data_IF_258794158632
#
_entry.id   IF_258794158632
#
_cell.length_a   1.000
_cell.length_b   1.000
_cell.length_c   1.000
_cell.angle_alpha   90.00
_cell.angle_beta   90.00
_cell.angle_gamma   90.00
#
_symmetry.space_group_name_H-M   'P 1'
#
loop_
_entity.id
_entity.type
_entity.pdbx_description
1 polymer ?
#
# COMPACT_ATOMS: atom_id res chain seq x y z
N UNK A 1 -2.35 9.72 6.94
CA UNK A 1 -2.37 10.73 6.26
C UNK A 1 -3.51 12.21 6.25
N UNK A 2 -4.26 12.36 7.33
CA UNK A 2 -4.74 13.57 7.46
C UNK A 2 -4.31 14.81 8.24
N UNK A 3 -3.75 14.54 9.20
CA UNK A 3 -2.87 15.59 9.73
C UNK A 3 -1.45 16.09 9.35
N UNK A 4 -1.21 15.58 8.18
CA UNK A 4 0.27 16.28 7.70
C UNK A 4 0.20 17.63 6.72
N UNK A 5 -1.19 17.97 6.54
CA UNK A 5 -0.99 19.25 5.51
C UNK A 5 -0.59 21.18 6.14
N UNK A 6 -1.18 20.48 7.82
CA UNK A 6 -0.87 21.88 8.72
C UNK A 6 0.41 22.33 9.10
N UNK A 7 1.40 21.74 9.23
CA UNK A 7 2.83 21.62 9.62
C UNK A 7 3.48 21.23 8.95
N UNK A 8 4.68 21.50 8.08
CA UNK A 8 5.82 21.32 7.62
C UNK A 8 7.23 21.18 8.75
N UNK A 9 7.72 20.35 9.55
CA UNK A 9 8.45 19.71 10.22
C UNK A 9 8.03 19.25 11.36
N UNK A 10 9.05 18.14 12.25
CA UNK A 10 10.17 17.72 12.59
C UNK A 10 10.93 16.41 11.75
N UNK A 11 11.73 15.97 12.69
CA UNK A 11 12.49 14.70 12.19
C UNK A 11 11.51 13.17 12.27
N UNK A 12 10.72 13.25 12.65
CA UNK A 12 9.65 12.35 12.58
C UNK A 12 8.82 12.17 11.70
N UNK A 13 8.64 12.91 11.31
CA UNK A 13 7.69 12.88 9.64
C UNK A 13 8.67 12.21 8.52
N UNK A 14 10.14 12.50 8.47
CA UNK A 14 11.20 12.28 7.77
C UNK A 14 11.87 10.63 7.90
N UNK A 15 11.16 10.36 9.49
CA UNK A 15 11.88 8.71 9.12
C UNK A 15 10.42 8.24 8.97
N UNK A 16 9.02 8.12 9.00
CA UNK A 16 7.72 8.01 8.57
C UNK A 16 7.64 7.97 7.06
N UNK A 17 8.42 9.13 6.41
CA UNK A 17 8.52 8.96 4.72
C UNK A 17 9.53 8.31 4.26
N UNK A 18 10.39 7.99 4.94
CA UNK A 18 11.36 7.03 4.88
C UNK A 18 10.58 5.47 4.80
N UNK A 19 10.57 5.26 5.96
CA UNK A 19 9.55 3.99 6.22
C UNK A 19 8.53 3.79 5.25
N UNK A 20 7.80 4.69 4.69
CA UNK A 20 6.93 4.58 3.66
C UNK A 20 7.37 3.95 2.11
N UNK A 21 8.37 5.09 2.28
CA UNK A 21 9.24 4.50 0.55
C UNK A 21 9.83 3.03 0.65
N UNK A 22 10.18 2.94 2.18
CA UNK A 22 10.61 1.34 2.04
C UNK A 22 9.70 0.31 1.63
N UNK A 23 8.20 0.71 2.38
CA UNK A 23 7.37 -0.43 2.09
C UNK A 23 6.72 -0.44 0.41
N UNK A 24 6.89 0.96 0.21
CA UNK A 24 6.48 1.19 -1.37
C UNK A 24 7.76 0.29 -2.36
N UNK A 25 8.56 0.15 -1.95
CA UNK A 25 9.70 -0.43 -2.65
C UNK A 25 9.49 -1.97 -2.51
N UNK A 26 9.20 -2.18 -1.27
CA UNK A 26 8.62 -3.63 -0.62
C UNK A 26 7.51 -3.96 -1.84
N UNK A 27 6.28 -3.56 -1.79
CA UNK A 27 5.26 -3.69 -2.78
C UNK A 27 5.76 -4.17 -4.12
N UNK A 28 6.55 -3.20 -4.85
CA UNK A 28 7.23 -3.04 -6.38
C UNK A 28 7.98 -4.67 -6.46
N UNK A 29 9.08 -4.37 -5.34
CA UNK A 29 10.09 -5.76 -5.32
C UNK A 29 8.87 -7.13 -5.28
N UNK A 30 7.50 -7.50 -4.46
CA UNK A 30 6.80 -8.26 -4.54
C UNK A 30 6.35 -8.59 -5.72
N UNK A 31 5.69 -7.48 -6.30
CA UNK A 31 5.08 -7.66 -7.67
C UNK A 31 5.71 -8.20 -9.32
N UNK A 32 7.06 -7.52 -8.84
CA UNK A 32 8.19 -8.08 -9.62
C UNK A 32 8.15 -9.68 -9.61
N UNK A 33 8.37 -10.30 -8.31
CA UNK A 33 8.25 -11.46 -8.08
C UNK A 33 7.43 -12.46 -8.63
N UNK A 34 6.19 -11.57 -8.46
CA UNK A 34 4.90 -12.60 -8.73
C UNK A 34 5.13 -12.85 -10.10
N UNK A 35 4.98 -11.64 -10.46
CA UNK A 35 5.27 -11.25 -12.37
C UNK A 35 6.24 -12.33 -12.96
N UNK A 36 7.84 -12.31 -11.92
CA UNK A 36 8.37 -13.67 -12.79
C UNK A 36 8.45 -14.98 -12.43
N UNK A 37 7.39 -15.57 -11.66
CA UNK A 37 6.98 -16.22 -11.07
C UNK A 37 5.33 -16.61 -12.68
N UNK A 38 5.08 -16.00 -12.63
CA UNK A 38 3.85 -16.32 -13.32
C UNK A 38 2.39 -15.98 -13.10
N UNK A 39 2.68 -15.99 -12.03
CA UNK A 39 1.26 -15.40 -10.83
C UNK A 39 0.72 -13.90 -10.81
N UNK A 40 0.94 -13.03 -11.48
CA UNK A 40 1.07 -11.82 -12.08
C UNK A 40 0.84 -11.99 -13.25
N UNK A 41 -0.47 -11.19 -13.74
CA UNK A 41 -0.80 -10.55 -15.07
C UNK A 41 0.64 -10.23 -15.81
N UNK A 42 0.27 -10.67 -17.39
CA UNK A 42 1.48 -9.74 -17.87
C UNK A 42 1.26 -8.57 -18.31
N UNK A 43 2.55 -8.12 -18.71
CA UNK A 43 2.46 -6.67 -19.40
C UNK A 43 2.30 -5.10 -18.45
N UNK A 44 1.85 -6.04 -17.21
CA UNK A 44 2.30 -4.90 -15.94
C UNK A 44 3.18 -4.02 -15.96
N UNK A 45 3.48 -3.11 -15.77
CA UNK A 45 4.59 -2.18 -14.40
C UNK A 45 4.34 -2.22 -13.61
N UNK A 46 4.91 -3.31 -13.31
CA UNK A 46 5.00 -3.44 -11.56
C UNK A 46 5.37 -2.39 -10.98
N UNK A 47 5.94 -1.53 -10.96
CA UNK A 47 6.89 -0.28 -10.04
C UNK A 47 5.64 0.72 -10.10
N UNK A 48 5.14 1.09 -11.12
CA UNK A 48 4.05 2.01 -10.97
C UNK A 48 2.78 1.46 -10.37
N UNK A 49 2.51 0.09 -10.30
CA UNK A 49 1.23 -0.33 -9.95
C UNK A 49 1.58 -1.14 -8.52
N UNK A 50 2.81 -1.33 -8.09
CA UNK A 50 3.59 -1.76 -6.68
C UNK A 50 3.05 -0.66 -5.68
N UNK A 51 3.37 0.97 -6.29
CA UNK A 51 3.27 2.35 -5.93
C UNK A 51 2.17 2.54 -5.62
N UNK A 52 0.65 2.50 -6.90
CA UNK A 52 -0.49 2.30 -6.52
C UNK A 52 -1.69 1.32 -5.58
N UNK A 53 -0.69 0.11 -5.28
CA UNK A 53 -1.15 -0.70 -4.58
C UNK A 53 -0.72 -0.46 -3.17
N UNK A 54 0.64 0.14 -2.73
CA UNK A 54 0.81 0.54 -1.64
C UNK A 54 0.22 1.87 -1.13
N UNK A 55 0.08 2.65 -1.75
CA UNK A 55 -0.81 4.27 -1.69
C UNK A 55 -2.39 3.96 -1.40
N UNK A 56 -3.21 2.52 -1.92
CA UNK A 56 -4.26 2.21 -2.00
C UNK A 56 -4.37 1.26 -0.28
N UNK A 57 -3.58 0.66 -0.13
CA UNK A 57 -3.35 -0.21 1.02
C UNK A 57 -3.46 0.89 2.05
N UNK A 58 -2.46 1.69 2.22
CA UNK A 58 -1.99 2.64 2.93
C UNK A 58 -3.29 3.31 3.77
N UNK A 59 -3.53 4.14 2.31
CA UNK A 59 -4.94 4.97 2.82
C UNK A 59 -6.23 4.33 3.58
N UNK A 60 -6.52 2.83 2.90
CA UNK A 60 -7.30 1.45 4.08
C UNK A 60 -6.65 1.29 5.43
N UNK A 61 -6.05 1.28 5.85
CA UNK A 61 -5.40 1.31 6.95
C UNK A 61 -5.49 2.45 7.70
N UNK A 62 -5.19 3.97 7.33
CA UNK A 62 -5.69 4.89 7.65
C UNK A 62 -6.84 5.25 7.74
N UNK A 63 -7.58 4.74 7.07
CA UNK A 63 -9.19 4.91 7.19
C UNK A 63 -9.63 3.67 8.82
N UNK A 64 -8.81 2.57 8.39
CA UNK A 64 -9.28 1.31 9.50
C UNK A 64 -9.12 2.12 10.77
N UNK A 65 -7.60 2.61 11.15
CA UNK A 65 -7.14 3.39 12.39
C UNK A 65 -8.10 4.25 12.67
N UNK A 66 -8.85 5.16 11.81
CA UNK A 66 -9.93 6.53 12.21
C UNK A 66 -11.27 5.54 12.74
N UNK A 67 -11.40 4.56 12.24
CA UNK A 67 -13.17 3.85 13.08
C UNK A 67 -12.73 3.57 14.33
N UNK A 68 -13.52 3.64 15.37
CA UNK A 68 -13.60 3.11 16.23
C UNK A 68 -13.77 1.86 16.60
N UNK A 69 -14.48 1.03 15.49
CA UNK A 69 -15.09 -0.15 15.80
C UNK A 69 -14.64 -0.87 14.59
N UNK A 70 -14.11 -0.49 13.39
CA UNK A 70 -13.88 -1.60 12.64
C UNK A 70 -13.04 -2.95 12.91
N UNK A 71 -13.36 -3.87 12.79
CA UNK A 71 -12.96 -5.38 12.65
C UNK A 71 -11.70 -5.05 12.11
N UNK A 72 -10.37 -5.86 12.27
CA UNK A 72 -9.50 -5.72 11.20
C UNK A 72 -9.71 -7.18 9.73
N UNK A 73 -11.24 -7.91 9.76
CA UNK A 73 -11.65 -8.64 8.81
C UNK A 73 -12.05 -7.62 7.70
N UNK A 74 -12.47 -6.41 8.14
CA UNK A 74 -13.01 -5.69 6.85
C UNK A 74 -11.63 -4.70 6.31
N UNK A 75 -10.99 -4.83 6.77
CA UNK A 75 -9.45 -4.05 6.44
C UNK A 75 -9.00 -5.40 5.31
N UNK A 76 -8.77 -6.68 5.60
CA UNK A 76 -8.19 -7.62 5.21
C UNK A 76 -9.47 -7.91 3.72
N UNK A 77 -10.54 -7.79 3.70
CA UNK A 77 -11.58 -7.97 2.84
C UNK A 77 -11.11 -6.77 1.60
N UNK A 78 -11.64 -5.76 2.40
CA UNK A 78 -11.11 -4.99 0.99
C UNK A 78 -9.53 -4.67 0.30
N UNK A 79 -8.42 -5.06 0.97
CA UNK A 79 -7.12 -5.79 0.47
C UNK A 79 -7.40 -6.08 -0.48
N UNK A 80 -8.12 -7.49 -0.05
CA UNK A 80 -7.42 -8.61 -1.05
C UNK A 80 -9.08 -8.61 -2.42
N UNK A 81 -10.30 -7.65 -2.02
CA UNK A 81 -10.76 -7.07 -3.29
C UNK A 81 -9.63 -6.13 -4.40
N UNK A 82 -8.81 -4.98 -3.92
CA UNK A 82 -8.33 -4.51 -4.42
C UNK A 82 -7.29 -5.22 -4.94
N UNK A 83 -6.69 -6.46 -4.71
CA UNK A 83 -5.76 -6.97 -5.43
C UNK A 83 -6.43 -8.02 -6.03
N UNK A 84 -7.06 -8.60 -6.40
CA UNK A 84 -7.71 -9.61 -6.51
C UNK A 84 -7.60 -10.41 -8.33
N UNK A 85 -8.12 -8.58 -8.81
CA UNK A 85 -7.76 -8.59 -10.52
C UNK A 85 -6.63 -8.49 -11.03
N UNK A 86 -5.29 -8.39 -10.13
CA UNK A 86 -4.16 -8.84 -10.86
C UNK A 86 -3.60 -10.24 -10.38
N UNK A 87 -3.83 -10.96 -9.89
CA UNK A 87 -3.63 -12.71 -9.68
C UNK A 87 -4.17 -13.20 -10.87
N UNK A 88 -3.37 -14.41 -11.52
CA UNK A 88 -3.49 -14.96 -12.46
C UNK A 88 -4.35 -16.64 -11.93
#
# INVERSE_FOLDING_TARGET
>A
MAFSIEVPGPPFSKRYTELDAMLAAKACDLLAALKSRGDALPGIDTEALGQVIFNSLNQLFVEFVKAEDSPPADLHRVSARHTASLAR
#
